data_IF_165269994078
#
_entry.id   IF_165269994078
#
_cell.length_a   1.000
_cell.length_b   1.000
_cell.length_c   1.000
_cell.angle_alpha   90.00
_cell.angle_beta   90.00
_cell.angle_gamma   90.00
#
_symmetry.space_group_name_H-M   'P 1'
#
loop_
_entity.id
_entity.type
_entity.pdbx_description
1 polymer ?
#
# COMPACT_ATOMS: atom_id res chain seq x y z
N UNK A 1 9.52 9.57 -2.75
CA UNK A 1 9.11 9.58 -4.15
C UNK A 1 9.57 9.66 -5.74
N UNK A 2 10.21 8.51 -6.32
CA UNK A 2 10.75 7.78 -6.90
C UNK A 2 9.98 7.27 -8.05
N UNK A 3 8.43 7.14 -7.73
CA UNK A 3 7.85 6.55 -9.03
C UNK A 3 6.97 7.43 -9.69
N UNK A 4 6.99 9.04 -9.19
CA UNK A 4 6.60 9.93 -10.20
C UNK A 4 7.98 10.52 -11.21
N UNK A 5 9.31 10.39 -11.14
CA UNK A 5 10.21 10.06 -12.32
C UNK A 5 10.56 9.36 -12.82
N UNK A 6 10.13 9.20 -14.32
CA UNK A 6 10.81 8.37 -15.28
C UNK A 6 11.64 8.47 -16.04
N UNK A 7 12.03 6.98 -16.32
CA UNK A 7 13.55 6.34 -16.71
C UNK A 7 14.03 5.89 -15.12
N UNK A 8 13.20 5.58 -14.32
CA UNK A 8 13.51 4.66 -12.96
C UNK A 8 12.46 3.40 -12.83
N UNK A 9 13.42 2.65 -12.66
CA UNK A 9 13.29 1.05 -12.10
C UNK A 9 11.45 1.09 -11.46
N UNK A 10 11.56 2.06 -10.83
CA UNK A 10 10.36 2.31 -9.76
C UNK A 10 9.43 2.65 -10.73
N UNK A 11 9.07 3.47 -12.16
CA UNK A 11 8.25 4.00 -12.42
C UNK A 11 7.94 2.62 -13.21
N UNK A 12 6.18 3.02 -13.62
CA UNK A 12 5.73 1.85 -13.93
C UNK A 12 4.40 2.58 -15.09
N UNK A 13 4.51 2.05 -16.13
CA UNK A 13 3.68 2.86 -17.20
C UNK A 13 2.34 2.24 -16.87
N UNK A 14 2.04 1.24 -16.56
CA UNK A 14 0.65 1.00 -16.22
C UNK A 14 -0.21 2.25 -14.89
N UNK A 15 -1.13 3.08 -14.89
CA UNK A 15 -1.38 4.28 -13.97
C UNK A 15 -2.48 3.59 -13.07
N UNK A 16 -2.47 2.37 -12.93
CA UNK A 16 -3.15 1.71 -12.13
C UNK A 16 -2.50 1.42 -11.14
N UNK A 17 -0.84 0.41 -11.07
CA UNK A 17 0.06 0.21 -10.27
C UNK A 17 0.87 1.59 -10.11
N UNK A 18 0.72 2.87 -10.50
CA UNK A 18 1.13 3.95 -10.04
C UNK A 18 0.34 4.40 -8.77
N UNK A 19 -1.02 3.94 -8.91
CA UNK A 19 -2.30 4.03 -8.22
C UNK A 19 -2.14 3.48 -6.86
N UNK A 20 -1.88 2.38 -6.92
CA UNK A 20 -1.74 1.42 -6.10
C UNK A 20 -0.32 1.22 -4.67
N UNK A 21 0.92 2.46 -5.58
CA UNK A 21 1.96 2.17 -4.92
C UNK A 21 1.54 3.79 -4.13
N UNK A 22 0.82 4.46 -4.22
CA UNK A 22 0.62 6.19 -3.65
C UNK A 22 -0.28 5.73 -2.69
N UNK A 23 -1.35 4.94 -2.78
CA UNK A 23 -1.94 4.47 -1.82
C UNK A 23 -1.51 3.53 -0.53
N UNK A 24 -0.60 2.67 -1.22
CA UNK A 24 0.00 2.40 0.09
C UNK A 24 1.12 3.16 0.80
N UNK A 25 1.44 3.91 -0.08
CA UNK A 25 2.80 4.69 0.49
C UNK A 25 1.84 6.03 1.64
N UNK A 26 0.72 6.65 1.06
CA UNK A 26 0.14 7.26 2.26
C UNK A 26 -0.74 6.96 3.22
N UNK A 27 -1.20 5.76 3.32
CA UNK A 27 -1.65 5.13 4.33
C UNK A 27 -0.53 4.58 5.40
N UNK A 28 0.71 3.81 4.74
CA UNK A 28 1.64 4.09 5.94
C UNK A 28 2.23 5.35 6.26
N UNK A 29 2.41 6.49 5.60
CA UNK A 29 2.87 7.52 6.01
C UNK A 29 2.20 8.59 7.05
N UNK A 30 0.61 8.21 6.93
CA UNK A 30 0.11 8.76 7.45
C UNK A 30 -0.29 7.92 8.98
N UNK A 31 -0.41 6.90 8.88
CA UNK A 31 -1.27 6.03 9.84
C UNK A 31 0.19 5.49 10.89
N UNK A 32 1.36 5.22 9.92
CA UNK A 32 2.04 4.03 11.09
C UNK A 32 3.41 4.74 10.93
N UNK A 33 3.98 5.65 10.20
CA UNK A 33 5.13 6.44 10.16
C UNK A 33 5.00 7.61 11.09
N UNK A 34 6.10 7.21 12.79
CA UNK A 34 5.99 8.36 13.59
C UNK A 34 6.95 9.30 13.08
N UNK A 35 6.51 10.72 13.10
CA UNK A 35 7.43 11.61 12.37
C UNK A 35 7.88 13.05 13.19
N UNK A 36 9.10 13.20 13.47
CA UNK A 36 9.76 13.74 14.61
C UNK A 36 9.87 15.31 14.77
N UNK A 37 9.30 15.90 13.58
CA UNK A 37 8.66 17.03 13.49
C UNK A 37 7.38 17.17 13.81
N UNK A 38 6.75 16.39 14.11
CA UNK A 38 5.52 16.43 15.06
C UNK A 38 5.67 15.85 16.28
N UNK A 39 6.90 16.02 16.68
CA UNK A 39 6.86 15.62 18.51
C UNK A 39 6.55 13.91 18.42
N UNK A 40 7.10 13.29 17.32
CA UNK A 40 6.89 11.91 17.34
C UNK A 40 5.41 10.87 16.97
N UNK A 41 4.67 11.77 16.98
CA UNK A 41 3.05 10.91 16.53
C UNK A 41 3.07 11.42 14.80
N UNK A 42 2.28 10.61 14.31
CA UNK A 42 2.05 10.45 13.48
C UNK A 42 1.10 11.12 12.55
N UNK A 43 0.97 12.00 11.32
CA UNK A 43 0.35 12.63 10.63
C UNK A 43 -0.73 12.87 11.13
N UNK A 44 -1.55 11.58 10.84
CA UNK A 44 -3.50 11.25 11.30
C UNK A 44 -3.76 11.52 12.43
N UNK A 45 -2.93 11.15 13.56
CA UNK A 45 -3.16 11.91 15.06
C UNK A 45 -3.08 12.52 14.96
N UNK A 46 -1.79 13.33 14.39
CA UNK A 46 -2.30 15.05 14.68
C UNK A 46 -3.03 15.82 13.79
N UNK A 47 -3.39 15.39 13.15
CA UNK A 47 -4.90 15.79 12.54
C UNK A 47 -6.23 15.39 12.91
N UNK A 48 -5.92 14.35 14.15
CA UNK A 48 -7.43 14.22 15.05
C UNK A 48 -8.41 12.98 14.39
N UNK A 49 -7.53 12.32 13.13
CA UNK A 49 -7.74 11.29 12.89
C UNK A 49 -8.25 9.91 13.80
N UNK A 50 -8.00 9.66 13.82
CA UNK A 50 -7.39 8.74 14.46
C UNK A 50 -6.45 8.78 15.83
N UNK A 51 -6.98 7.94 16.92
CA UNK A 51 -5.92 8.56 18.41
C UNK A 51 -4.73 7.22 18.28
N UNK A 52 -4.54 6.03 17.35
CA UNK A 52 -3.36 5.14 17.89
C UNK A 52 -2.39 4.99 16.70
N UNK A 53 -1.35 4.72 17.07
CA UNK A 53 -0.41 4.26 15.96
C UNK A 53 -0.56 2.68 15.65
N UNK A 54 -0.85 2.84 14.07
CA UNK A 54 -0.84 1.27 13.06
C UNK A 54 0.05 1.10 12.93
N UNK A 55 0.24 -0.49 12.31
CA UNK A 55 1.64 -1.12 12.04
C UNK A 55 1.59 -1.82 10.97
N UNK A 56 2.65 -2.76 10.18
CA UNK A 56 2.55 -2.90 8.65
C UNK A 56 1.45 -4.31 8.96
N UNK A 57 0.81 -4.79 10.20
CA UNK A 57 -0.08 -5.89 10.08
C UNK A 57 -1.50 -5.72 10.00
N UNK A 58 -1.63 -3.98 10.56
CA UNK A 58 -3.02 -3.42 10.28
C UNK A 58 -3.55 -3.03 8.62
N UNK A 59 -2.02 -2.56 8.20
CA UNK A 59 -2.41 -2.62 6.40
C UNK A 59 -2.65 -3.72 5.79
N UNK A 60 -1.84 -4.79 6.08
CA UNK A 60 -2.08 -6.11 5.31
C UNK A 60 -3.56 -6.56 5.15
N UNK A 61 -3.98 -6.40 6.99
CA UNK A 61 -5.23 -6.90 7.37
C UNK A 61 -6.26 -6.23 6.72
N UNK A 62 -6.51 -4.98 5.85
CA UNK A 62 -7.41 -3.97 5.58
C UNK A 62 -7.55 -4.64 4.07
N UNK A 63 -6.30 -5.34 3.09
CA UNK A 63 -6.15 -5.72 1.91
C UNK A 63 -6.79 -6.89 1.85
N UNK A 64 -6.07 -8.06 3.27
CA UNK A 64 -7.44 -9.20 3.05
C UNK A 64 -8.61 -9.05 3.85
N UNK A 65 -8.82 -8.13 3.67
CA UNK A 65 -10.41 -7.93 4.39
C UNK A 65 -11.18 -7.49 2.90
N UNK A 66 -10.08 -6.56 2.11
CA UNK A 66 -11.09 -6.40 1.03
C UNK A 66 -10.70 -7.65 -0.23
N UNK A 67 -10.03 -8.57 -0.33
CA UNK A 67 -9.48 -9.59 -1.33
C UNK A 67 -10.47 -9.60 -1.57
N UNK A 68 -10.75 -10.33 -2.72
CA UNK A 68 -11.87 -11.20 -3.04
C UNK A 68 -11.80 -12.74 -2.33
N UNK A 69 -12.59 -13.57 -2.57
CA UNK A 69 -12.30 -14.88 -1.91
C UNK A 69 -11.68 -15.43 -2.91
N UNK A 70 -10.26 -16.24 -2.78
CA UNK A 70 -9.51 -17.16 -3.78
C UNK A 70 -10.26 -18.13 -4.22
N UNK A 71 -10.93 -18.35 -5.37
CA UNK A 71 -11.29 -19.18 -6.23
C UNK A 71 -10.24 -20.58 -6.41
N UNK A 72 -11.27 -21.85 -6.54
CA UNK A 72 -10.03 -22.99 -6.94
C UNK A 72 -9.39 -22.44 -7.99
N UNK A 73 -8.21 -22.94 -8.07
CA UNK A 73 -7.08 -23.16 -8.60
C UNK A 73 -7.84 -23.58 -10.65
N UNK A 74 -7.86 -23.07 -11.55
CA UNK A 74 -7.53 -23.77 -12.58
C UNK A 74 -7.10 -25.25 -13.20
N UNK A 75 -7.00 -25.78 -14.08
CA UNK A 75 -5.89 -27.34 -15.15
C UNK A 75 -4.99 -26.03 -15.31
N UNK A 76 -3.87 -26.82 -15.39
CA UNK A 76 -2.70 -26.11 -16.02
C UNK A 76 -3.18 -26.25 -17.95
N UNK A 77 -2.63 -25.15 -18.35
CA UNK A 77 -2.66 -24.99 -20.05
C UNK A 77 -1.39 -26.18 -20.59
N UNK A 78 -2.16 -27.34 -21.09
CA UNK A 78 -1.54 -28.37 -22.00
C UNK A 78 -0.90 -27.92 -22.99
N UNK A 79 0.91 -27.82 -23.18
CA UNK A 79 0.90 -27.64 -24.45
C UNK A 79 0.64 -28.13 -25.62
N UNK A 80 0.23 -27.99 -26.79
CA UNK A 80 0.04 -28.62 -28.01
C UNK A 80 0.71 -28.74 -28.72
N UNK A 81 1.30 -29.79 -28.97
CA UNK A 81 2.65 -30.59 -29.71
C UNK A 81 2.43 -30.29 -31.25
#
# INVERSE_FOLDING_TARGET
MRWFTRLTNAFSKKVENHCHALALYFVFYNFCRQHKSLGGVSPAMQAGLTDALHDMEWIVGLIDAKAPRLGKRGPYKKRAN
#
